data_IF_495822533551
#
_entry.id   IF_495822533551
#
_cell.length_a   1.000
_cell.length_b   1.000
_cell.length_c   1.000
_cell.angle_alpha   90.00
_cell.angle_beta   90.00
_cell.angle_gamma   90.00
#
_symmetry.space_group_name_H-M   'P 1'
#
loop_
_entity.id
_entity.type
_entity.pdbx_description
1 polymer ?
#
# COMPACT_ATOMS: atom_id res chain seq x y z
N UNK A 1 13.06 -24.57 -50.10
CA UNK A 1 12.19 -24.08 -49.71
C UNK A 1 11.87 -23.90 -48.09
N UNK A 2 11.96 -25.47 -47.77
CA UNK A 2 11.77 -25.39 -45.94
C UNK A 2 12.29 -25.24 -45.20
N UNK A 3 13.76 -24.80 -45.44
CA UNK A 3 14.67 -24.05 -44.34
C UNK A 3 14.21 -22.67 -44.16
N UNK A 4 14.18 -21.77 -44.92
CA UNK A 4 14.01 -19.99 -44.69
C UNK A 4 12.80 -20.28 -43.36
N UNK A 5 11.41 -21.10 -43.80
CA UNK A 5 10.29 -20.75 -42.83
C UNK A 5 10.72 -21.23 -41.72
N UNK A 6 11.74 -22.00 -41.10
CA UNK A 6 11.87 -22.83 -39.80
C UNK A 6 12.65 -21.28 -39.48
N UNK A 7 13.35 -20.81 -40.09
CA UNK A 7 14.18 -19.67 -39.28
C UNK A 7 13.55 -18.38 -39.19
N UNK A 8 13.01 -18.15 -40.06
CA UNK A 8 11.83 -16.72 -39.63
C UNK A 8 10.55 -17.23 -38.72
N UNK A 9 10.32 -18.89 -38.41
CA UNK A 9 9.65 -18.39 -37.37
C UNK A 9 10.61 -18.90 -35.75
N UNK A 10 12.02 -19.29 -36.12
CA UNK A 10 12.42 -18.98 -34.90
C UNK A 10 13.03 -17.69 -34.50
N UNK A 11 13.22 -17.10 -35.75
CA UNK A 11 13.36 -15.42 -35.16
C UNK A 11 11.73 -14.45 -34.10
N UNK A 12 10.76 -14.80 -35.23
CA UNK A 12 9.99 -14.71 -34.27
C UNK A 12 9.73 -14.71 -33.06
N UNK A 13 9.71 -16.22 -32.14
CA UNK A 13 9.50 -16.69 -31.07
C UNK A 13 10.81 -15.90 -30.64
N UNK A 14 11.64 -16.02 -30.79
CA UNK A 14 12.85 -14.92 -29.74
C UNK A 14 12.35 -13.83 -29.38
N UNK A 15 12.11 -12.91 -30.59
CA UNK A 15 11.58 -11.68 -30.62
C UNK A 15 10.60 -11.30 -29.84
N UNK A 16 9.80 -12.60 -29.97
CA UNK A 16 8.33 -12.18 -28.68
C UNK A 16 8.62 -12.55 -27.24
N UNK A 17 9.57 -13.42 -27.24
CA UNK A 17 10.07 -13.83 -25.90
C UNK A 17 11.09 -12.37 -25.10
N UNK A 18 11.53 -12.19 -25.82
CA UNK A 18 12.49 -10.45 -25.08
C UNK A 18 11.43 -10.03 -25.22
N UNK A 19 10.31 -9.51 -26.03
CA UNK A 19 9.87 -8.54 -25.47
C UNK A 19 8.70 -8.67 -24.68
N UNK A 20 8.26 -9.93 -24.25
CA UNK A 20 7.66 -10.70 -23.48
C UNK A 20 8.53 -10.17 -21.80
N UNK A 21 9.95 -10.36 -22.07
CA UNK A 21 10.76 -10.50 -20.33
C UNK A 21 10.86 -8.87 -20.20
N UNK A 22 11.20 -8.49 -21.59
CA UNK A 22 11.23 -6.79 -20.94
C UNK A 22 9.69 -6.17 -20.72
N UNK A 23 8.69 -6.13 -20.92
CA UNK A 23 7.28 -6.12 -20.32
C UNK A 23 6.95 -6.66 -19.20
N UNK A 24 7.48 -7.92 -19.00
CA UNK A 24 7.62 -8.28 -17.10
C UNK A 24 8.69 -7.90 -16.49
N UNK A 25 9.42 -7.10 -16.80
CA UNK A 25 9.96 -6.55 -15.82
C UNK A 25 10.14 -5.30 -15.46
N UNK A 26 9.12 -5.19 -14.77
CA UNK A 26 9.00 -4.68 -13.49
C UNK A 26 9.48 -4.26 -12.16
N UNK A 27 9.87 -3.00 -12.16
CA UNK A 27 11.11 -2.74 -10.96
C UNK A 27 10.40 -3.57 -9.47
N UNK A 28 10.70 -4.65 -9.11
CA UNK A 28 10.10 -4.98 -7.60
C UNK A 28 10.60 -4.43 -6.83
N UNK A 29 9.97 -3.02 -6.48
CA UNK A 29 10.14 -2.29 -5.28
C UNK A 29 9.86 -3.06 -4.19
N UNK A 30 11.59 -3.32 -3.79
CA UNK A 30 11.64 -4.06 -1.89
C UNK A 30 10.75 -3.48 -0.79
N UNK A 31 9.32 -3.69 -0.54
CA UNK A 31 8.81 -3.47 0.90
C UNK A 31 9.67 -3.32 1.99
N UNK A 32 9.85 -2.03 2.25
CA UNK A 32 10.33 -1.31 3.50
C UNK A 32 9.50 -1.59 4.38
N UNK A 33 9.66 -1.89 5.81
CA UNK A 33 9.31 -1.73 7.14
C UNK A 33 8.96 -0.67 7.31
N UNK A 34 7.50 -0.45 7.67
CA UNK A 34 7.02 0.42 8.44
C UNK A 34 7.52 1.86 9.07
N UNK A 35 8.89 1.28 9.99
CA UNK A 35 9.63 2.26 10.89
C UNK A 35 10.41 3.03 9.88
N UNK A 36 11.08 2.32 8.53
CA UNK A 36 11.84 3.21 7.67
C UNK A 36 11.19 3.61 6.66
N UNK A 37 10.26 3.59 6.50
CA UNK A 37 8.73 3.82 5.35
C UNK A 37 8.84 5.55 5.25
N UNK A 38 9.28 6.02 6.36
CA UNK A 38 8.67 7.56 6.80
C UNK A 38 7.26 8.15 6.59
N UNK A 39 6.94 6.89 7.39
CA UNK A 39 5.13 7.33 7.32
C UNK A 39 4.62 8.60 8.42
N UNK A 40 4.04 9.61 7.50
CA UNK A 40 3.45 10.61 8.11
C UNK A 40 1.74 10.41 8.49
N UNK A 41 1.76 10.94 9.51
CA UNK A 41 0.33 10.99 10.08
C UNK A 41 -0.10 12.07 10.57
N UNK A 42 -1.78 11.80 10.04
CA UNK A 42 -2.36 13.65 9.63
C UNK A 42 -3.53 13.17 10.52
N UNK A 43 -3.58 13.66 11.96
CA UNK A 43 -5.13 13.76 12.71
C UNK A 43 -6.25 14.66 12.01
N UNK A 44 -7.36 14.58 12.27
CA UNK A 44 -8.57 14.55 11.16
C UNK A 44 -9.82 14.91 12.38
N UNK A 45 -10.14 16.18 12.82
CA UNK A 45 -10.70 16.96 13.70
C UNK A 45 -11.04 16.25 15.13
N UNK A 46 -10.07 15.45 15.57
CA UNK A 46 -9.86 14.56 16.48
C UNK A 46 -11.54 13.27 16.57
N UNK A 47 -11.34 12.93 15.10
CA UNK A 47 -12.44 12.28 14.91
C UNK A 47 -11.80 10.77 13.97
N UNK A 48 -10.79 11.15 13.35
CA UNK A 48 -10.13 10.08 12.99
C UNK A 48 -8.50 10.78 12.19
N UNK A 49 -7.98 9.73 11.54
CA UNK A 49 -6.52 10.00 11.38
C UNK A 49 -6.31 9.43 10.15
N UNK A 50 -5.13 9.84 9.48
CA UNK A 50 -4.71 9.34 8.15
C UNK A 50 -3.08 9.14 8.28
N UNK A 51 -2.85 8.42 7.31
CA UNK A 51 -1.44 8.33 7.02
C UNK A 51 -0.77 7.79 6.01
N UNK A 52 0.35 8.29 5.36
CA UNK A 52 0.95 8.27 4.07
C UNK A 52 2.26 7.91 4.12
N UNK A 53 2.44 7.25 3.64
CA UNK A 53 3.96 6.72 3.83
C UNK A 53 5.20 7.01 2.25
N UNK A 54 6.02 7.46 2.77
CA UNK A 54 7.26 7.96 1.40
C UNK A 54 7.68 7.15 0.89
N UNK A 55 8.12 6.23 1.30
CA UNK A 55 8.63 4.44 0.38
C UNK A 55 7.43 3.61 0.47
N UNK A 56 7.73 2.88 -0.37
CA UNK A 56 7.20 1.88 -0.66
C UNK A 56 6.95 0.53 0.22
N UNK A 57 5.87 1.15 0.91
CA UNK A 57 5.52 0.01 1.73
C UNK A 57 3.96 -0.69 1.92
N UNK A 58 3.74 -1.91 2.61
CA UNK A 58 2.40 -1.82 2.84
C UNK A 58 1.97 -1.63 3.88
N UNK A 59 1.14 -0.58 4.39
CA UNK A 59 0.42 0.04 5.43
C UNK A 59 -0.41 0.33 5.98
N UNK A 60 -0.92 0.57 7.08
CA UNK A 60 -2.85 0.81 7.51
C UNK A 60 -2.25 1.61 8.63
N UNK A 61 -3.33 2.90 8.67
CA UNK A 61 -3.82 3.39 10.04
C UNK A 61 -4.31 2.52 10.84
N UNK A 62 -4.15 2.65 12.10
CA UNK A 62 -4.75 2.28 13.51
C UNK A 62 -5.17 3.35 14.23
N UNK A 63 -5.93 3.27 14.60
CA UNK A 63 -7.07 4.09 15.51
C UNK A 63 -7.13 3.72 16.67
N UNK A 64 -6.87 4.33 17.99
CA UNK A 64 -8.06 4.23 19.11
C UNK A 64 -8.38 5.15 19.55
N UNK A 65 -9.90 4.87 19.67
CA UNK A 65 -10.96 5.57 20.04
C UNK A 65 -11.88 5.05 21.45
N UNK A 66 -12.17 6.12 21.76
CA UNK A 66 -13.08 5.32 22.86
C UNK A 66 -14.38 5.97 22.50
N UNK A 67 -15.31 5.14 22.58
CA UNK A 67 -17.01 5.30 23.16
C UNK A 67 -17.99 6.14 23.82
N UNK A 68 -18.57 7.10 23.44
CA UNK A 68 -19.00 7.30 24.80
C UNK A 68 -20.56 7.56 24.41
N UNK A 69 -21.37 7.14 25.74
CA UNK A 69 -21.17 7.63 27.24
C UNK A 69 -20.87 6.35 27.93
N UNK A 70 -20.70 5.04 27.40
CA UNK A 70 -19.84 3.96 27.64
C UNK A 70 -18.33 4.13 27.42
N UNK A 71 -17.51 4.54 28.39
CA UNK A 71 -15.61 4.12 27.90
C UNK A 71 -15.15 3.27 27.47
N UNK A 72 -15.75 2.78 26.44
CA UNK A 72 -15.09 1.13 26.31
C UNK A 72 -13.74 1.94 24.78
N UNK A 73 -12.47 1.16 25.18
CA UNK A 73 -11.35 1.81 24.31
C UNK A 73 -11.62 0.78 22.87
N UNK A 74 -11.69 1.08 21.48
CA UNK A 74 -11.96 0.64 20.76
C UNK A 74 -10.85 0.65 19.45
N UNK A 75 -10.73 -0.43 18.90
CA UNK A 75 -9.40 -0.01 17.35
C UNK A 75 -10.42 -0.16 16.13
N UNK A 76 -9.82 1.23 15.18
CA UNK A 76 -10.20 1.18 14.12
C UNK A 76 -9.29 1.20 12.89
N UNK A 77 -9.50 0.47 11.90
CA UNK A 77 -7.89 0.38 10.67
C UNK A 77 -8.65 0.72 9.83
N UNK A 78 -7.24 1.88 8.69
CA UNK A 78 -8.20 2.01 7.36
C UNK A 78 -7.44 1.15 6.89
N UNK A 79 -7.88 1.13 5.29
CA UNK A 79 -7.54 0.05 4.45
C UNK A 79 -6.25 0.42 4.33
N UNK A 80 -5.40 -1.07 3.77
CA UNK A 80 -4.61 -1.24 3.54
C UNK A 80 -3.69 -0.54 2.24
N UNK A 81 -3.16 -0.10 2.44
CA UNK A 81 -2.25 0.60 0.84
C UNK A 81 -0.92 0.82 1.06
N UNK A 82 -0.58 0.61 -0.13
CA UNK A 82 0.66 0.60 -0.59
C UNK A 82 1.64 2.25 -1.15
N UNK A 83 3.08 2.37 -0.34
CA UNK A 83 3.99 3.58 -0.34
C UNK A 83 2.75 4.89 -0.12
N UNK A 84 3.11 5.54 -1.35
CA UNK A 84 2.21 7.05 -1.17
C UNK A 84 0.82 6.85 -1.13
N UNK A 85 0.23 5.76 -0.82
CA UNK A 85 -1.14 5.91 -0.88
C UNK A 85 -1.28 6.19 0.17
N UNK A 86 -2.80 7.11 0.78
CA UNK A 86 -3.43 7.30 1.57
C UNK A 86 -4.14 6.05 2.28
N UNK A 87 -3.79 5.99 3.48
CA UNK A 87 -5.05 5.04 4.52
C UNK A 87 -5.45 5.98 5.69
N UNK A 88 -6.70 5.65 5.58
CA UNK A 88 -7.71 6.25 6.47
C UNK A 88 -8.69 5.62 7.04
N UNK A 89 -9.20 6.24 8.36
CA UNK A 89 -9.79 5.72 9.60
C UNK A 89 -10.53 6.97 9.89
N UNK A 90 -11.59 6.95 10.59
CA UNK A 90 -12.25 7.54 11.62
C UNK A 90 -12.98 6.92 13.05
N UNK A 91 -12.84 7.12 13.86
CA UNK A 91 -14.07 6.72 14.90
C UNK A 91 -15.51 7.29 15.18
N UNK A 92 -16.65 6.93 15.63
CA UNK A 92 -18.09 7.10 15.60
C UNK A 92 -18.57 8.12 15.81
N UNK A 93 -17.18 8.74 16.73
CA UNK A 93 -18.05 10.13 17.65
C UNK A 93 -16.79 11.34 17.86
N UNK A 94 -17.50 12.55 17.55
CA UNK A 94 -16.52 13.78 18.17
C UNK A 94 -15.74 13.47 19.31
N UNK A 95 -14.69 14.01 19.38
CA UNK A 95 -13.01 13.71 20.53
C UNK A 95 -13.13 12.50 20.93
N UNK A 96 -13.62 11.55 20.18
CA UNK A 96 -12.84 9.82 20.14
C UNK A 96 -12.03 9.47 20.03
N UNK A 97 -10.98 9.93 19.30
CA UNK A 97 -9.70 9.39 18.88
C UNK A 97 -8.72 10.03 20.12
N UNK A 98 -7.89 8.96 20.48
CA UNK A 98 -6.85 9.06 21.61
C UNK A 98 -5.63 8.94 20.88
N UNK A 99 -5.43 7.95 19.95
CA UNK A 99 -4.30 7.97 19.21
C UNK A 99 -4.28 7.33 17.95
N UNK A 100 -3.32 7.74 16.97
CA UNK A 100 -2.75 7.55 15.91
C UNK A 100 -1.54 6.93 15.62
N UNK A 101 -1.70 5.79 14.94
CA UNK A 101 -0.59 4.63 14.37
C UNK A 101 -0.42 4.59 13.22
N UNK A 102 0.57 4.21 12.13
CA UNK A 102 0.97 3.38 11.11
C UNK A 102 1.31 2.04 11.49
N UNK A 103 0.71 1.10 11.00
CA UNK A 103 1.25 -0.65 11.30
C UNK A 103 1.49 -1.62 10.26
N UNK A 104 2.70 -2.05 9.88
CA UNK A 104 2.66 -2.75 8.81
C UNK A 104 1.50 -3.78 8.28
N UNK A 105 0.98 -3.53 6.98
CA UNK A 105 -0.63 -4.21 6.81
C UNK A 105 -0.01 -5.64 6.49
#
# INVERSE_FOLDING_TARGET
MRSAKRLAASAVIATATAATALVGGGVAQADVPVGQANCHLYPIFNTGGMANCELPTWHQVKLTCVAWPVPFVYWKYGPVQYGQNQSWASCDSLNALTRIEVIQA
#
